data_IF_752602547430
#
_entry.id   IF_752602547430
#
_cell.length_a   1.000
_cell.length_b   1.000
_cell.length_c   1.000
_cell.angle_alpha   90.00
_cell.angle_beta   90.00
_cell.angle_gamma   90.00
#
_symmetry.space_group_name_H-M   'P 1'
#
loop_
_entity.id
_entity.type
_entity.pdbx_description
1 polymer ?
#
# COMPACT_ATOMS: atom_id res chain seq x y z
N UNK A 1 10.07 -4.25 8.63
CA UNK A 1 9.12 -3.52 7.57
C UNK A 1 8.03 -4.85 6.76
N UNK A 2 6.89 -4.79 6.74
CA UNK A 2 5.90 -6.08 6.90
C UNK A 2 5.73 -5.84 5.18
N UNK A 3 5.61 -7.56 4.96
CA UNK A 3 5.23 -7.27 3.31
C UNK A 3 3.60 -8.14 3.45
N UNK A 4 3.04 -7.47 2.59
CA UNK A 4 2.02 -7.79 1.91
C UNK A 4 1.80 -8.83 0.55
N UNK A 5 1.23 -9.98 1.19
CA UNK A 5 0.89 -10.98 0.07
C UNK A 5 0.36 -10.20 -1.44
N UNK A 6 0.97 -10.90 -2.44
CA UNK A 6 0.71 -9.96 -4.25
C UNK A 6 1.18 -10.96 -4.33
N UNK A 7 -0.08 -12.25 -5.39
CA UNK A 7 0.34 -13.52 -5.89
C UNK A 7 0.05 -13.31 -7.26
N UNK A 8 -0.12 -12.03 -7.79
CA UNK A 8 -1.13 -11.76 -9.11
C UNK A 8 -0.18 -11.30 -10.07
N UNK A 9 1.23 -11.58 -9.96
CA UNK A 9 1.86 -11.10 -11.02
C UNK A 9 3.24 -12.19 -10.75
N UNK A 10 3.45 -13.03 -9.84
CA UNK A 10 4.22 -14.28 -9.33
C UNK A 10 3.88 -15.01 -8.08
N UNK A 11 4.05 -16.37 -7.95
CA UNK A 11 3.96 -17.53 -6.78
C UNK A 11 4.76 -16.45 -5.80
N UNK A 12 4.20 -16.80 -4.33
CA UNK A 12 4.69 -16.25 -3.11
C UNK A 12 5.44 -14.93 -2.88
N UNK A 13 4.97 -14.07 -4.52
CA UNK A 13 5.45 -12.54 -4.29
C UNK A 13 4.87 -11.77 -2.86
N UNK A 14 5.21 -10.98 -2.66
CA UNK A 14 4.72 -9.98 -1.40
C UNK A 14 5.28 -8.41 -1.87
N UNK A 15 4.46 -7.38 -1.72
CA UNK A 15 4.60 -5.90 -1.76
C UNK A 15 5.32 -5.94 -0.87
N UNK A 16 5.95 -4.18 -1.14
CA UNK A 16 6.24 -3.38 0.31
C UNK A 16 7.00 -2.27 -0.27
N UNK A 17 6.47 -1.09 0.64
CA UNK A 17 7.13 0.22 0.65
C UNK A 17 8.01 0.31 1.96
N UNK A 18 9.69 0.45 1.55
CA UNK A 18 10.36 1.58 2.13
C UNK A 18 10.56 3.27 2.09
N UNK A 19 10.83 3.63 2.91
CA UNK A 19 10.81 5.89 2.73
C UNK A 19 11.41 6.35 0.97
N UNK A 20 12.60 5.14 0.44
CA UNK A 20 12.79 5.35 -0.80
C UNK A 20 11.87 5.09 -1.71
N UNK A 21 10.97 3.98 -1.44
CA UNK A 21 9.90 3.41 -2.51
C UNK A 21 8.86 4.65 -2.46
N UNK A 22 8.41 5.02 -1.29
CA UNK A 22 7.75 5.99 -1.50
C UNK A 22 8.10 7.09 -2.15
N UNK A 23 9.06 7.56 -1.50
CA UNK A 23 9.67 8.82 -2.55
C UNK A 23 9.55 8.56 -4.12
N UNK A 24 10.16 7.24 -4.42
CA UNK A 24 9.85 7.17 -5.74
C UNK A 24 8.69 7.20 -6.55
N UNK A 25 7.69 6.55 -5.70
CA UNK A 25 5.86 6.51 -5.71
C UNK A 25 5.60 7.94 -6.13
N UNK A 26 5.58 8.85 -5.14
CA UNK A 26 5.43 10.39 -5.40
C UNK A 26 6.27 11.38 -6.16
N UNK A 27 7.37 10.75 -6.68
CA UNK A 27 7.74 11.38 -8.18
C UNK A 27 7.49 10.85 -9.03
N UNK A 28 7.49 9.49 -8.80
CA UNK A 28 6.52 9.24 -10.42
C UNK A 28 4.72 9.62 -11.03
N UNK A 29 4.14 9.78 -9.28
CA UNK A 29 2.72 10.06 -9.51
C UNK A 29 2.51 11.97 -9.56
N UNK A 30 4.09 12.50 -9.03
CA UNK A 30 3.90 13.69 -8.97
C UNK A 30 2.86 14.14 -7.67
N UNK A 31 2.42 13.64 -7.14
CA UNK A 31 1.49 13.70 -5.56
C UNK A 31 2.47 13.02 -4.20
N UNK A 32 1.90 13.62 -3.27
CA UNK A 32 2.03 13.54 -2.04
C UNK A 32 1.43 12.27 -1.89
N UNK A 33 2.20 11.09 -1.08
CA UNK A 33 1.33 10.14 -0.12
C UNK A 33 0.41 10.09 0.48
N UNK A 34 0.07 11.38 0.98
CA UNK A 34 -0.88 11.74 1.96
C UNK A 34 -2.34 11.47 1.17
N UNK A 35 -1.78 12.52 0.02
CA UNK A 35 -3.07 12.78 -1.02
C UNK A 35 -3.03 11.93 -1.97
N UNK A 36 -2.30 10.97 -2.40
CA UNK A 36 -2.56 9.24 -2.80
C UNK A 36 -3.82 8.80 -1.86
N UNK A 37 -3.56 8.65 -0.79
CA UNK A 37 -4.46 7.82 0.31
C UNK A 37 -5.62 8.62 0.42
N UNK A 38 -5.82 9.81 0.31
CA UNK A 38 -7.19 10.29 0.54
C UNK A 38 -8.29 10.38 -0.20
N UNK A 39 -7.35 10.77 -1.47
CA UNK A 39 -8.53 10.43 -2.90
C UNK A 39 -8.65 9.11 -3.31
N UNK A 40 -8.11 8.27 -2.57
CA UNK A 40 -8.22 6.78 -3.09
C UNK A 40 -7.41 6.61 -4.26
N UNK A 41 -6.95 5.11 -4.86
CA UNK A 41 -6.38 4.79 -5.52
C UNK A 41 -6.46 4.11 -6.86
N UNK A 42 -6.55 5.05 -8.22
CA UNK A 42 -7.01 4.62 -9.26
C UNK A 42 -6.13 3.32 -9.85
N UNK A 43 -6.34 3.61 -11.31
CA UNK A 43 -5.56 2.35 -11.99
C UNK A 43 -4.31 2.49 -11.92
N UNK A 44 -3.59 4.15 -12.62
CA UNK A 44 -2.48 4.66 -12.34
C UNK A 44 -1.22 4.45 -11.33
N UNK A 45 -2.69 4.68 -10.19
CA UNK A 45 -1.71 4.80 -8.80
C UNK A 45 -1.44 3.33 -8.42
N UNK A 46 -2.30 2.41 -8.43
CA UNK A 46 -2.00 1.15 -8.42
C UNK A 46 -0.92 0.29 -9.29
N UNK A 47 -1.45 0.56 -10.59
CA UNK A 47 0.15 0.10 -11.68
C UNK A 47 1.39 0.60 -11.12
N UNK A 48 1.75 1.76 -11.00
CA UNK A 48 3.03 2.77 -10.26
C UNK A 48 3.39 1.59 -9.07
N UNK A 49 2.05 1.37 -8.31
CA UNK A 49 2.78 0.73 -7.36
C UNK A 49 2.87 -0.34 -7.16
N UNK A 50 2.63 -1.56 -8.12
CA UNK A 50 3.17 -2.72 -8.44
C UNK A 50 4.42 -2.61 -8.83
N UNK A 51 4.28 -1.76 -9.83
CA UNK A 51 6.24 -1.26 -10.39
C UNK A 51 6.97 -1.02 -9.49
N UNK A 52 6.85 -0.16 -8.55
CA UNK A 52 7.65 -0.24 -7.58
C UNK A 52 7.90 -0.78 -6.72
N UNK A 53 6.97 -1.29 -5.90
CA UNK A 53 6.47 -2.45 -4.94
C UNK A 53 7.20 -3.90 -4.90
N UNK A 54 7.20 -4.24 -6.22
CA UNK A 54 7.37 -5.32 -6.41
C UNK A 54 9.23 -5.99 -6.97
N UNK A 55 9.78 -4.51 -7.44
CA UNK A 55 10.92 -4.39 -7.90
C UNK A 55 12.03 -5.05 -7.56
N UNK A 56 11.86 -5.71 -5.85
CA UNK A 56 12.64 -6.31 -5.42
C UNK A 56 12.81 -7.71 -5.95
N UNK A 57 11.60 -8.19 -6.20
CA UNK A 57 11.42 -9.63 -6.95
C UNK A 57 12.19 -9.67 -8.33
N UNK A 58 11.99 -8.70 -9.36
CA UNK A 58 12.27 -8.93 -10.95
C UNK A 58 11.96 -7.51 -11.31
N UNK A 59 12.97 -6.32 -11.93
CA UNK A 59 12.42 -4.87 -13.06
C UNK A 59 11.27 -5.75 -14.09
N UNK A 60 10.12 -5.03 -13.78
CA UNK A 60 9.30 -5.91 -14.78
C UNK A 60 8.98 -4.29 -15.44
N UNK A 61 8.78 -4.59 -17.10
CA UNK A 61 8.48 -3.39 -17.56
C UNK A 61 6.48 -2.84 -17.16
N UNK A 62 6.27 -1.62 -17.29
CA UNK A 62 5.36 -1.21 -16.90
C UNK A 62 3.99 -1.81 -17.73
N UNK A 63 4.35 -2.43 -19.32
CA UNK A 63 3.86 -3.37 -20.19
C UNK A 63 3.25 -4.98 -19.18
N UNK A 64 4.28 -5.01 -18.64
CA UNK A 64 4.02 -6.19 -18.41
C UNK A 64 2.78 -6.64 -16.96
N UNK A 65 2.61 -5.05 -16.51
CA UNK A 65 1.56 -4.96 -15.37
C UNK A 65 0.03 -5.05 -15.82
N UNK A 66 0.55 -4.01 -16.94
CA UNK A 66 -0.94 -3.73 -17.73
C UNK A 66 -1.81 -4.75 -18.52
N UNK A 67 -0.64 -5.87 -19.08
CA UNK A 67 -1.07 -7.07 -19.57
C UNK A 67 -1.49 -7.97 -18.65
N UNK A 68 -0.82 -8.44 -17.49
CA UNK A 68 -1.03 -9.16 -15.96
C UNK A 68 -2.80 -8.62 -15.99
N UNK A 69 -2.95 -7.40 -15.66
CA UNK A 69 -4.56 -6.91 -15.06
C UNK A 69 -5.01 -7.07 -16.28
N UNK A 70 -5.30 -6.79 -17.56
CA UNK A 70 -5.46 -6.94 -18.98
C UNK A 70 -6.47 -8.80 -18.66
N UNK A 71 -5.62 -9.66 -18.26
CA UNK A 71 -5.68 -11.16 -18.33
C UNK A 71 -6.54 -11.37 -17.34
N UNK A 72 -6.45 -10.21 -15.88
CA UNK A 72 -7.04 -10.75 -15.11
C UNK A 72 -8.68 -10.19 -15.30
N UNK A 73 -9.00 -8.61 -15.70
CA UNK A 73 -9.98 -8.12 -16.35
C UNK A 73 -10.71 -9.07 -17.27
N UNK A 74 -10.26 -10.20 -17.90
CA UNK A 74 -11.04 -11.33 -18.97
C UNK A 74 -11.59 -12.07 -18.04
N UNK A 75 -11.13 -12.21 -16.66
CA UNK A 75 -11.78 -13.12 -15.70
C UNK A 75 -13.22 -12.33 -15.14
N UNK A 76 -14.39 -13.45 -15.09
CA UNK A 76 -15.44 -13.04 -14.32
C UNK A 76 -15.51 -12.65 -13.33
N UNK A 77 -14.53 -13.02 -12.79
CA UNK A 77 -14.35 -13.08 -11.04
C UNK A 77 -13.11 -11.68 -10.68
N UNK A 78 -13.07 -11.02 -11.74
CA UNK A 78 -12.31 -9.92 -11.31
C UNK A 78 -12.69 -8.39 -10.51
N UNK A 79 -12.12 -8.33 -9.73
CA UNK A 79 -12.29 -6.68 -8.65
C UNK A 79 -11.51 -6.22 -8.49
N UNK A 80 -11.39 -5.05 -9.50
CA UNK A 80 -10.27 -4.03 -9.18
C UNK A 80 -9.91 -3.92 -7.64
N UNK A 81 -11.05 -3.94 -7.00
CA UNK A 81 -10.81 -3.15 -5.77
C UNK A 81 -9.64 -4.42 -4.99
N UNK A 82 -9.99 -5.24 -5.34
CA UNK A 82 -8.75 -6.09 -4.44
C UNK A 82 -7.05 -5.79 -4.61
N UNK A 83 -7.15 -5.15 -5.80
CA UNK A 83 -5.76 -4.77 -6.09
C UNK A 83 -5.22 -3.16 -5.42
N UNK A 84 -6.39 -2.69 -5.61
CA UNK A 84 -6.44 -1.53 -4.66
C UNK A 84 -5.87 -1.37 -3.08
N UNK A 85 -7.30 -2.38 -2.74
CA UNK A 85 -6.86 -2.96 -1.40
C UNK A 85 -5.29 -3.32 -1.02
N UNK A 86 -4.59 -4.28 -1.55
CA UNK A 86 -3.14 -4.85 -1.39
C UNK A 86 -2.37 -3.51 -1.69
N UNK A 87 -2.11 -2.52 -2.19
CA UNK A 87 -1.50 -1.67 -2.36
C UNK A 87 -1.83 -0.95 -1.27
N UNK A 88 -3.14 -0.29 -1.07
CA UNK A 88 -3.48 0.46 0.10
C UNK A 88 -2.70 -0.15 1.44
N UNK A 89 -3.12 -1.28 1.63
CA UNK A 89 -2.35 -2.36 2.94
C UNK A 89 -1.28 -1.86 2.72
N UNK A 90 -0.18 -2.28 1.91
CA UNK A 90 0.98 -2.05 1.49
C UNK A 90 1.68 -0.63 1.74
N UNK A 91 1.33 0.08 1.73
CA UNK A 91 1.50 1.36 1.92
C UNK A 91 0.96 1.90 3.75
N UNK A 92 0.01 1.76 4.15
CA UNK A 92 -0.48 1.72 5.61
C UNK A 92 0.93 0.72 6.13
N UNK A 93 1.37 -0.05 5.93
CA UNK A 93 2.19 -1.44 5.92
C UNK A 93 3.93 -0.78 6.49
N UNK A 94 3.64 0.02 5.58
CA UNK A 94 5.05 1.17 5.96
C UNK A 94 5.48 2.28 6.60
N UNK A 95 4.26 2.20 7.86
CA UNK A 95 3.97 3.04 8.48
C UNK A 95 3.75 4.93 8.79
N UNK A 96 3.82 4.86 7.23
CA UNK A 96 3.94 6.10 6.34
C UNK A 96 2.50 7.10 6.97
N UNK A 97 1.53 6.08 7.62
CA UNK A 97 0.42 7.19 7.64
C UNK A 97 0.01 7.11 9.33
N UNK A 98 1.49 6.81 10.58
CA UNK A 98 1.35 7.00 11.45
C UNK A 98 0.87 5.73 12.34
N UNK A 99 0.87 5.84 13.36
CA UNK A 99 1.15 3.97 14.45
C UNK A 99 -0.44 3.81 14.23
N UNK A 100 -1.44 4.87 14.66
CA UNK A 100 -3.15 4.73 14.91
C UNK A 100 -3.53 3.94 13.29
N UNK A 101 -3.05 4.55 12.47
CA UNK A 101 -3.72 3.93 11.04
C UNK A 101 -3.27 2.56 10.78
N UNK A 102 -2.07 1.98 11.32
CA UNK A 102 -1.14 1.02 11.09
C UNK A 102 -2.11 -0.40 11.70
N UNK A 103 -2.24 -0.25 13.03
CA UNK A 103 -2.56 -0.93 14.25
C UNK A 103 -4.60 -1.18 13.44
N UNK A 104 -4.73 0.08 13.30
CA UNK A 104 -6.28 -0.13 13.04
C UNK A 104 -6.39 -0.74 11.77
N UNK A 105 -5.35 -1.20 10.69
CA UNK A 105 -4.98 -2.42 9.77
C UNK A 105 -4.56 -3.71 9.89
N UNK A 106 -3.77 -3.84 10.79
CA UNK A 106 -3.27 -4.75 11.50
C UNK A 106 -3.24 -4.87 12.77
N UNK A 107 -4.95 -5.00 13.54
CA UNK A 107 -5.06 -5.03 14.96
C UNK A 107 -4.32 -5.86 15.73
N UNK A 108 -4.28 -7.10 15.02
CA UNK A 108 -3.41 -8.02 16.13
C UNK A 108 -1.80 -7.91 16.23
N UNK A 109 -1.17 -6.80 15.41
CA UNK A 109 0.33 -6.62 16.10
C UNK A 109 -0.30 -5.77 17.05
N UNK A 110 -0.94 -4.80 17.63
CA UNK A 110 -1.33 -3.71 18.35
C UNK A 110 -0.80 -4.50 19.61
N UNK A 111 -0.19 -3.91 20.82
CA UNK A 111 0.16 -4.00 22.02
C UNK A 111 -0.24 -2.75 22.99
N UNK A 112 -0.51 -3.72 24.23
CA UNK A 112 -1.31 -2.98 24.98
C UNK A 112 -0.81 -1.52 25.59
N UNK A 113 0.93 -1.13 25.04
CA UNK A 113 1.46 -0.07 25.26
C UNK A 113 0.84 0.77 24.11
N UNK A 114 1.18 0.13 22.72
CA UNK A 114 0.67 0.76 21.64
C UNK A 114 -0.60 1.76 21.88
N UNK A 115 -1.26 0.96 21.99
CA UNK A 115 -2.61 1.59 22.44
C UNK A 115 -2.95 2.91 22.95
N UNK A 116 -2.35 2.62 24.44
CA UNK A 116 -2.25 3.66 25.22
C UNK A 116 -1.37 4.58 24.62
N UNK A 117 -0.64 4.65 24.06
CA UNK A 117 0.39 5.78 22.89
C UNK A 117 -0.74 6.68 22.49
N UNK A 118 -1.53 5.32 21.44
CA UNK A 118 -2.30 6.29 20.23
C UNK A 118 -3.76 7.17 21.39
N UNK A 119 -3.74 6.49 22.59
CA UNK A 119 -5.03 7.25 23.47
C UNK A 119 -4.43 8.58 23.65
N UNK A 120 -3.33 8.71 24.53
CA UNK A 120 -2.71 9.70 24.75
C UNK A 120 -2.26 10.65 23.93
N UNK A 121 -1.76 10.28 22.51
CA UNK A 121 -1.70 11.18 21.22
C UNK A 121 -3.08 12.06 21.12
N UNK A 122 -4.06 11.21 20.69
CA UNK A 122 -5.45 11.67 20.37
C UNK A 122 -5.98 12.66 21.81
N UNK A 123 -5.74 12.30 22.97
CA UNK A 123 -6.41 13.27 23.86
C UNK A 123 -5.25 14.48 24.10
N UNK A 124 -4.13 14.38 23.67
CA UNK A 124 -3.25 15.71 23.19
C UNK A 124 -3.74 16.62 21.99
N UNK A 125 -4.31 15.98 21.15
CA UNK A 125 -4.58 16.45 20.00
C UNK A 125 -5.92 17.18 20.03
N UNK A 126 -7.35 16.75 20.92
CA UNK A 126 -8.33 17.22 21.12
C UNK A 126 -8.45 18.66 21.86
N UNK A 127 -7.23 19.00 22.59
CA UNK A 127 -6.83 19.98 23.35
C UNK A 127 -6.55 21.05 23.13
N UNK A 128 -5.88 20.88 21.95
CA UNK A 128 -5.02 22.17 21.13
C UNK A 128 -6.31 22.35 20.13
#
# INVERSE_FOLDING_TARGET
>A
MKRIPCEYFGEGEKIYFNIGRILQLEAVLKKPIGRILAEGLGMTEVLVAFEIGLAHYKRRSSVFYQEKIQEMMNNTDFNFNELMITVQKALIASGVMGKKIYYQEFPEEATEEDNANIEAEEALNEKN
#
